data_IF_294728361140
#
_entry.id   IF_294728361140
#
_cell.length_a   1.000
_cell.length_b   1.000
_cell.length_c   1.000
_cell.angle_alpha   90.00
_cell.angle_beta   90.00
_cell.angle_gamma   90.00
#
_symmetry.space_group_name_H-M   'P 1'
#
loop_
_entity.id
_entity.type
_entity.pdbx_description
1 polymer ?
#
# COMPACT_ATOMS: atom_id res chain seq x y z
N UNK A 1 14.45 88.34 9.27
CA UNK A 1 13.15 87.09 9.59
C UNK A 1 13.35 86.06 8.68
N UNK A 2 13.54 84.56 9.75
CA UNK A 2 13.97 83.69 8.79
C UNK A 2 12.83 82.57 9.66
N UNK A 3 11.74 81.65 9.31
CA UNK A 3 11.24 81.08 9.01
C UNK A 3 11.66 80.03 9.01
N UNK A 4 11.57 78.80 10.22
CA UNK A 4 11.84 77.70 10.49
C UNK A 4 10.81 77.20 9.83
N UNK A 5 11.52 75.81 9.01
CA UNK A 5 10.48 74.63 8.25
C UNK A 5 10.74 73.55 9.31
N UNK A 6 9.51 73.40 10.31
CA UNK A 6 9.57 71.65 11.14
C UNK A 6 8.95 70.63 10.26
N UNK A 7 10.29 69.88 9.96
CA UNK A 7 9.75 68.62 9.04
C UNK A 7 9.32 67.42 10.21
N UNK A 8 7.87 66.76 9.83
CA UNK A 8 7.35 65.97 10.73
C UNK A 8 8.03 64.53 9.93
N UNK A 9 8.73 63.90 11.07
CA UNK A 9 9.10 62.46 10.03
C UNK A 9 7.64 61.47 10.65
N UNK A 10 7.20 61.22 9.73
CA UNK A 10 6.02 60.05 9.83
C UNK A 10 6.95 58.83 10.04
N UNK A 11 6.84 57.85 11.01
CA UNK A 11 7.45 56.51 10.76
C UNK A 11 6.64 55.51 10.82
N UNK A 12 6.18 55.08 9.59
CA UNK A 12 5.57 53.95 9.72
C UNK A 12 6.10 52.45 9.80
N UNK A 13 5.36 52.17 10.66
CA UNK A 13 5.65 50.63 11.89
C UNK A 13 5.12 49.87 10.37
N UNK A 14 6.11 48.80 9.93
CA UNK A 14 6.12 47.93 9.03
C UNK A 14 5.86 46.74 9.91
N UNK A 15 4.12 45.96 10.51
CA UNK A 15 4.20 44.97 10.85
C UNK A 15 4.42 43.45 9.53
N UNK A 16 5.65 43.23 10.17
CA UNK A 16 5.81 41.75 9.64
C UNK A 16 4.92 41.19 9.71
N UNK A 17 3.96 40.56 9.33
CA UNK A 17 3.38 39.23 9.60
C UNK A 17 4.11 38.36 9.21
N UNK A 18 4.55 37.49 10.08
CA UNK A 18 5.32 36.37 9.93
C UNK A 18 4.57 35.63 9.58
N UNK A 19 4.28 34.87 8.46
CA UNK A 19 3.50 33.56 7.77
C UNK A 19 4.31 32.42 8.53
N UNK A 20 3.71 31.94 9.71
CA UNK A 20 4.47 30.93 10.42
C UNK A 20 3.98 29.95 9.22
N UNK A 21 5.29 29.17 8.69
CA UNK A 21 4.93 27.91 8.14
C UNK A 21 5.32 27.20 9.11
N UNK A 22 3.83 26.33 9.05
CA UNK A 22 3.80 25.00 9.72
C UNK A 22 4.62 24.09 9.36
N UNK A 23 5.29 23.48 10.04
CA UNK A 23 6.50 22.11 9.80
C UNK A 23 5.46 21.58 9.13
N UNK A 24 4.99 20.83 8.11
CA UNK A 24 4.72 19.84 7.41
C UNK A 24 5.44 18.51 8.09
N UNK A 25 5.04 18.21 8.92
CA UNK A 25 5.30 17.26 9.37
C UNK A 25 5.27 15.80 8.39
N UNK A 26 6.25 15.78 7.75
CA UNK A 26 6.42 14.72 6.71
C UNK A 26 6.31 13.09 7.79
N UNK A 27 5.42 12.30 7.04
CA UNK A 27 5.24 11.04 8.00
C UNK A 27 6.28 10.44 8.04
N UNK A 28 6.64 9.86 9.19
CA UNK A 28 8.49 9.22 9.46
C UNK A 28 7.88 7.26 8.97
N UNK A 29 8.70 7.26 8.11
CA UNK A 29 8.69 6.33 7.45
C UNK A 29 9.50 5.32 8.43
N UNK A 30 9.02 3.92 9.06
CA UNK A 30 9.61 2.83 10.03
C UNK A 30 10.52 2.27 8.97
N UNK A 31 11.47 1.48 10.18
CA UNK A 31 12.78 0.78 9.64
C UNK A 31 12.47 -0.63 9.09
N UNK A 32 12.65 -1.02 8.21
CA UNK A 32 12.34 -2.70 8.30
C UNK A 32 12.66 -3.15 9.65
N UNK A 33 13.69 -3.40 10.19
CA UNK A 33 13.75 -3.86 11.46
C UNK A 33 12.57 -3.66 12.65
N UNK A 34 11.93 -2.92 12.90
CA UNK A 34 10.75 -2.30 13.04
C UNK A 34 9.11 -2.54 12.85
N UNK A 35 9.17 -2.84 11.47
CA UNK A 35 8.36 -3.54 11.04
C UNK A 35 6.97 -4.30 11.62
N UNK A 36 5.99 -4.14 12.09
CA UNK A 36 4.94 -5.04 12.87
C UNK A 36 4.79 -6.06 11.67
N UNK A 37 5.02 -7.32 11.83
CA UNK A 37 5.03 -8.06 11.05
C UNK A 37 3.69 -8.39 10.32
N UNK A 38 2.76 -8.56 11.55
CA UNK A 38 0.99 -9.14 12.17
C UNK A 38 0.53 -7.83 11.08
N UNK A 39 0.65 -6.55 11.75
CA UNK A 39 -0.12 -5.44 10.75
C UNK A 39 0.10 -5.37 9.21
N UNK A 40 1.29 -5.35 9.01
CA UNK A 40 1.73 -5.71 7.19
C UNK A 40 1.35 -6.99 6.41
N UNK A 41 1.43 -7.87 7.17
CA UNK A 41 0.26 -8.99 6.70
C UNK A 41 -0.99 -8.92 6.72
N UNK A 42 -1.62 -8.20 7.47
CA UNK A 42 -3.32 -7.97 7.38
C UNK A 42 -3.58 -7.19 6.52
N UNK A 43 -2.82 -6.04 6.37
CA UNK A 43 -2.79 -4.79 4.83
C UNK A 43 -2.75 -5.81 3.82
N UNK A 44 -1.45 -6.58 3.70
CA UNK A 44 -1.63 -6.82 2.19
C UNK A 44 -1.92 -8.57 2.07
N UNK A 45 -2.35 -8.98 2.77
CA UNK A 45 -2.76 -10.24 2.36
C UNK A 45 -4.53 -10.56 2.63
N UNK A 46 -4.96 -10.49 1.57
CA UNK A 46 -6.53 -10.54 1.50
C UNK A 46 -7.19 -11.80 1.28
N UNK A 47 -7.94 -12.21 1.81
CA UNK A 47 -9.12 -13.28 1.83
C UNK A 47 -10.47 -12.78 0.88
N UNK A 48 -10.56 -13.41 -0.33
CA UNK A 48 -11.60 -13.16 -1.58
C UNK A 48 -12.54 -14.58 -1.77
N UNK A 49 -13.39 -14.09 -0.72
CA UNK A 49 -14.57 -15.61 -0.61
C UNK A 49 -15.32 -16.09 -2.12
N UNK A 50 -15.56 -16.51 -3.11
CA UNK A 50 -16.04 -16.77 -4.29
C UNK A 50 -17.43 -17.43 -3.95
N UNK A 51 -17.19 -18.71 -3.24
CA UNK A 51 -18.64 -19.25 -3.03
C UNK A 51 -18.90 -20.23 -1.50
N UNK A 52 -19.65 -20.55 -1.47
CA UNK A 52 -19.80 -21.52 0.13
C UNK A 52 -18.18 -22.68 0.45
N UNK A 53 -17.73 -22.92 -0.78
CA UNK A 53 -16.60 -24.05 -0.79
C UNK A 53 -15.05 -23.05 -1.46
N UNK A 54 -15.35 -22.07 -1.59
CA UNK A 54 -13.91 -21.86 -2.68
C UNK A 54 -13.62 -20.23 -2.36
N UNK A 55 -12.35 -20.38 -1.94
CA UNK A 55 -11.76 -18.50 -2.02
C UNK A 55 -10.31 -18.46 -2.80
N UNK A 56 -10.32 -17.36 -3.26
CA UNK A 56 -8.87 -16.84 -3.65
C UNK A 56 -8.43 -16.29 -2.17
N UNK A 57 -6.74 -16.15 -1.88
CA UNK A 57 -5.88 -15.45 -1.53
C UNK A 57 -5.05 -14.61 -2.35
N UNK A 58 -4.91 -13.35 -1.93
CA UNK A 58 -4.45 -12.40 -2.47
C UNK A 58 -3.24 -12.31 -1.53
N UNK A 59 -2.04 -11.89 -2.01
CA UNK A 59 -1.13 -11.12 -1.22
C UNK A 59 -0.16 -10.62 -1.82
N UNK A 60 -0.39 -9.23 -1.80
CA UNK A 60 0.74 -7.58 -2.57
C UNK A 60 2.14 -8.12 -1.71
N UNK A 61 3.31 -8.00 -2.36
CA UNK A 61 3.90 -8.38 -2.14
C UNK A 61 5.51 -7.44 -2.20
N UNK A 62 5.63 -6.14 -1.84
CA UNK A 62 5.93 -4.71 -2.03
C UNK A 62 7.85 -4.88 -1.84
N UNK A 63 8.70 -5.34 -2.75
CA UNK A 63 9.50 -5.84 -2.65
C UNK A 63 10.66 -4.85 -1.96
N UNK A 64 10.74 -3.74 -1.96
CA UNK A 64 11.43 -2.54 -1.02
C UNK A 64 11.34 -2.59 0.47
N UNK A 65 10.12 -3.11 0.83
CA UNK A 65 9.82 -3.74 2.18
C UNK A 65 10.78 -4.67 2.69
N UNK A 66 11.37 -6.02 1.67
CA UNK A 66 11.84 -6.98 1.96
C UNK A 66 13.83 -7.17 1.91
N UNK A 67 13.82 -5.32 1.98
CA UNK A 67 15.11 -5.10 1.67
C UNK A 67 15.36 -5.42 0.11
N UNK A 68 14.84 -5.76 -1.04
CA UNK A 68 14.99 -6.31 -2.09
C UNK A 68 15.64 -4.70 -2.98
N UNK A 69 16.62 -5.22 -3.87
CA UNK A 69 16.82 -3.56 -4.70
C UNK A 69 15.09 -3.51 -5.49
N UNK A 70 15.54 -2.18 -5.89
CA UNK A 70 14.26 -1.60 -6.77
C UNK A 70 13.79 -2.25 -8.07
N UNK A 71 12.67 -3.06 -8.29
CA UNK A 71 12.48 -3.70 -9.05
C UNK A 71 11.10 -3.03 -10.10
N UNK A 72 11.67 -3.22 -11.32
CA UNK A 72 10.61 -2.53 -12.39
C UNK A 72 9.12 -3.48 -12.58
N UNK A 73 9.31 -4.20 -11.11
CA UNK A 73 7.89 -4.74 -11.17
C UNK A 73 6.94 -5.48 -10.12
N UNK A 74 5.70 -5.23 -9.98
CA UNK A 74 5.36 -5.52 -9.18
C UNK A 74 5.09 -7.13 -8.86
N UNK A 75 4.77 -7.67 -7.64
CA UNK A 75 4.78 -9.11 -7.76
C UNK A 75 3.19 -9.28 -6.61
N UNK A 76 2.08 -9.88 -7.24
CA UNK A 76 1.37 -10.57 -6.56
C UNK A 76 1.56 -12.25 -6.23
N UNK A 77 0.74 -12.69 -5.28
CA UNK A 77 1.01 -13.90 -5.27
C UNK A 77 -0.34 -14.39 -4.72
N UNK A 78 -0.73 -15.18 -5.26
CA UNK A 78 -2.34 -15.79 -5.72
C UNK A 78 -2.38 -17.58 -5.21
N UNK A 79 -3.49 -17.74 -4.46
CA UNK A 79 -3.71 -18.95 -4.17
C UNK A 79 -5.21 -19.44 -4.41
N UNK A 80 -6.10 -19.87 -5.22
CA UNK A 80 -7.22 -20.50 -5.41
C UNK A 80 -7.46 -22.19 -4.57
N UNK A 81 -8.23 -21.78 -3.79
CA UNK A 81 -8.58 -22.64 -3.06
C UNK A 81 -10.10 -23.62 -3.25
N UNK A 82 -9.85 -24.56 -2.80
CA UNK A 82 -11.48 -25.11 -2.52
C UNK A 82 -11.46 -25.98 -1.79
N UNK A 83 -12.41 -25.81 -0.48
CA UNK A 83 -12.84 -26.88 0.60
C UNK A 83 -13.22 -27.82 -0.08
N UNK A 84 -12.47 -29.09 0.38
CA UNK A 84 -12.61 -30.61 -0.03
C UNK A 84 -12.41 -31.47 1.36
N UNK A 85 -13.63 -31.79 1.94
CA UNK A 85 -13.94 -32.48 2.96
C UNK A 85 -13.39 -33.40 2.75
N UNK A 86 -13.05 -34.42 4.17
CA UNK A 86 -12.19 -34.14 4.91
C UNK A 86 -10.87 -33.79 4.48
N UNK A 87 -10.32 -33.49 3.79
CA UNK A 87 -9.24 -33.79 3.03
C UNK A 87 -8.36 -32.04 3.37
N UNK A 88 -9.46 -31.35 3.78
CA UNK A 88 -8.79 -29.79 3.49
C UNK A 88 -9.02 -29.02 2.58
N UNK A 89 -7.71 -28.87 1.71
CA UNK A 89 -7.64 -27.45 0.43
C UNK A 89 -7.56 -28.59 -0.72
N UNK A 90 -8.07 -27.86 -1.79
CA UNK A 90 -7.26 -28.55 -3.04
C UNK A 90 -6.96 -26.96 -3.42
N UNK A 91 -6.02 -26.59 -4.13
CA UNK A 91 -5.16 -25.48 -4.96
C UNK A 91 -4.80 -25.72 -6.39
N UNK A 92 -5.83 -24.61 -6.75
CA UNK A 92 -5.36 -24.57 -8.33
C UNK A 92 -3.83 -24.65 -8.75
N UNK A 93 -3.78 -25.07 -10.20
CA UNK A 93 -2.74 -25.11 -10.59
C UNK A 93 -2.09 -23.36 -11.02
N UNK A 94 -1.04 -23.03 -11.41
CA UNK A 94 -0.32 -21.49 -11.98
C UNK A 94 -1.31 -21.43 -13.13
N UNK A 95 -1.67 -22.30 -13.57
CA UNK A 95 -2.20 -21.47 -14.99
C UNK A 95 -3.74 -21.36 -14.96
N UNK A 96 -4.41 -22.13 -13.90
CA UNK A 96 -5.73 -22.02 -13.14
C UNK A 96 -5.61 -20.80 -12.61
N UNK A 97 -4.66 -20.40 -11.68
CA UNK A 97 -4.60 -19.20 -10.95
C UNK A 97 -4.34 -18.04 -11.67
N UNK A 98 -3.72 -18.14 -12.63
CA UNK A 98 -3.22 -16.64 -13.24
C UNK A 98 -4.67 -16.03 -14.61
N UNK A 99 -5.77 -17.41 -14.35
CA UNK A 99 -6.73 -17.02 -15.46
C UNK A 99 -7.14 -16.01 -15.38
N UNK A 100 -7.85 -15.04 -15.94
CA UNK A 100 -8.65 -14.16 -15.77
C UNK A 100 -7.83 -13.34 -14.33
N UNK A 101 -7.05 -13.37 -13.80
CA UNK A 101 -5.78 -12.34 -13.09
C UNK A 101 -5.73 -11.04 -13.34
N UNK A 102 -6.39 -10.00 -13.20
CA UNK A 102 -6.15 -8.84 -13.40
C UNK A 102 -5.75 -7.56 -11.95
N UNK A 103 -4.59 -7.34 -12.44
CA UNK A 103 -3.88 -5.94 -11.45
C UNK A 103 -3.80 -4.61 -11.76
N UNK A 104 -5.25 -3.99 -11.22
CA UNK A 104 -5.22 -2.48 -11.81
C UNK A 104 -5.18 -1.33 -10.51
N UNK A 105 -3.93 -0.27 -10.47
CA UNK A 105 -4.04 0.40 -9.35
C UNK A 105 -4.85 2.00 -9.72
N UNK A 106 -5.07 2.32 -9.22
CA UNK A 106 -5.65 3.64 -8.85
C UNK A 106 -5.43 4.46 -8.16
N UNK A 107 -4.85 5.77 -8.48
CA UNK A 107 -4.25 6.31 -7.83
C UNK A 107 -4.96 7.27 -6.90
N UNK A 108 -4.14 8.75 -6.16
CA UNK A 108 -5.09 8.81 -5.02
C UNK A 108 -6.15 10.46 -5.38
N UNK A 109 -5.68 9.95 -6.92
CA UNK A 109 -6.59 11.83 -7.76
C UNK A 109 -7.98 10.37 -8.64
N UNK A 110 -7.99 9.31 -8.32
CA UNK A 110 -8.71 8.24 -9.13
C UNK A 110 -8.58 7.68 -10.58
N UNK A 111 -7.46 8.14 -10.84
CA UNK A 111 -7.09 7.55 -12.23
C UNK A 111 -6.81 6.39 -12.46
N UNK A 112 -7.10 5.65 -12.68
CA UNK A 112 -6.88 3.87 -12.99
C UNK A 112 -6.03 3.78 -13.99
N UNK A 113 -4.93 2.72 -14.06
CA UNK A 113 -3.94 2.13 -14.84
C UNK A 113 -4.18 0.88 -14.81
N UNK A 114 -4.58 -0.63 -15.93
CA UNK A 114 -4.30 -1.59 -15.81
C UNK A 114 -2.35 -2.23 -15.31
N UNK A 115 -2.10 -2.80 -15.20
CA UNK A 115 -0.56 -3.48 -14.81
C UNK A 115 -0.38 -4.80 -16.12
N UNK A 116 0.14 -4.10 -16.61
CA UNK A 116 0.48 -5.88 -17.90
C UNK A 116 1.28 -6.65 -17.33
N UNK A 117 1.03 -7.91 -17.44
CA UNK A 117 1.94 -9.25 -17.40
C UNK A 117 3.49 -9.27 -17.32
N UNK A 118 4.28 -8.94 -16.36
CA UNK A 118 5.63 -9.03 -16.75
C UNK A 118 6.78 -10.20 -16.45
N UNK A 119 8.05 -10.64 -17.42
CA UNK A 119 7.94 -11.78 -16.95
C UNK A 119 9.06 -11.54 -15.43
N UNK A 120 9.56 -12.61 -14.68
CA UNK A 120 10.30 -12.51 -13.64
C UNK A 120 11.88 -12.30 -14.26
N UNK A 121 12.36 -11.29 -13.64
CA UNK A 121 13.81 -10.92 -14.06
C UNK A 121 14.45 -12.38 -13.11
N UNK A 122 16.03 -12.47 -13.18
CA UNK A 122 16.70 -13.69 -12.47
C UNK A 122 16.69 -12.81 -10.96
N UNK A 123 16.72 -12.00 -10.93
CA UNK A 123 16.99 -11.21 -9.38
C UNK A 123 15.62 -11.49 -8.58
N UNK A 124 14.61 -11.01 -9.71
CA UNK A 124 13.05 -11.73 -9.02
C UNK A 124 12.84 -13.01 -8.47
N UNK A 125 13.33 -13.76 -9.11
CA UNK A 125 13.17 -15.70 -9.36
C UNK A 125 14.10 -15.70 -8.10
N UNK A 126 15.61 -15.37 -8.14
CA UNK A 126 16.34 -16.02 -6.88
C UNK A 126 15.29 -15.02 -5.77
N UNK A 127 15.35 -13.96 -5.49
CA UNK A 127 14.11 -13.49 -4.11
C UNK A 127 13.32 -14.37 -3.85
N UNK A 128 12.58 -14.94 -5.04
CA UNK A 128 10.89 -15.61 -4.40
C UNK A 128 11.48 -17.03 -3.99
N UNK A 129 13.31 -17.50 -4.75
CA UNK A 129 13.36 -19.11 -4.22
C UNK A 129 13.73 -18.83 -2.76
N UNK A 130 14.66 -17.51 -2.31
CA UNK A 130 14.67 -17.49 -1.38
C UNK A 130 13.59 -17.26 -0.25
N UNK A 131 12.44 -16.23 -0.59
CA UNK A 131 11.64 -15.62 0.16
C UNK A 131 10.24 -17.11 0.64
N UNK A 132 10.32 -17.71 -0.22
CA UNK A 132 9.06 -18.77 -0.38
C UNK A 132 9.12 -19.77 0.40
N UNK A 133 9.71 -20.15 1.23
CA UNK A 133 9.69 -20.72 2.21
C UNK A 133 8.94 -20.10 3.45
N UNK A 134 9.63 -18.78 3.46
CA UNK A 134 9.62 -17.99 4.97
C UNK A 134 7.95 -17.80 4.25
N UNK A 135 7.22 -17.32 3.24
CA UNK A 135 6.14 -16.56 2.66
C UNK A 135 5.24 -17.82 2.68
N UNK A 136 5.33 -18.92 2.60
CA UNK A 136 4.85 -20.17 3.22
C UNK A 136 4.19 -20.11 4.18
N UNK A 137 5.12 -20.36 5.12
CA UNK A 137 4.60 -20.00 6.51
C UNK A 137 3.93 -19.17 6.94
N UNK A 138 4.19 -18.18 6.23
CA UNK A 138 3.38 -16.80 6.88
C UNK A 138 1.74 -17.21 6.57
N UNK A 139 1.81 -17.44 5.12
CA UNK A 139 0.33 -17.61 4.75
C UNK A 139 -0.47 -19.24 5.28
N UNK A 140 0.36 -19.71 5.87
CA UNK A 140 -0.04 -21.01 7.09
C UNK A 140 -0.65 -21.91 5.57
N UNK A 141 -1.68 -22.41 5.57
CA UNK A 141 -1.96 -24.01 4.79
C UNK A 141 -2.18 -23.46 3.63
N UNK A 142 -2.68 -22.10 3.50
CA UNK A 142 -2.64 -21.05 1.62
C UNK A 142 -1.13 -21.24 1.18
N UNK A 143 -0.40 -21.05 1.91
CA UNK A 143 1.50 -21.16 1.45
C UNK A 143 1.51 -22.18 0.28
N UNK A 144 1.12 -23.68 0.59
CA UNK A 144 1.00 -24.84 -0.78
C UNK A 144 0.68 -24.72 -1.56
N UNK A 145 -0.30 -23.75 -1.96
CA UNK A 145 -1.09 -23.73 -3.37
C UNK A 145 -0.49 -22.12 -3.68
N UNK A 146 0.88 -21.34 -2.88
CA UNK A 146 0.91 -19.88 -3.59
C UNK A 146 1.18 -20.09 -4.93
N UNK A 147 1.05 -19.00 -5.88
CA UNK A 147 1.70 -18.31 -7.41
C UNK A 147 2.53 -17.19 -7.28
N UNK A 148 3.17 -16.87 -7.76
CA UNK A 148 3.59 -15.46 -7.91
C UNK A 148 3.59 -15.73 -9.28
N UNK A 149 2.76 -13.88 -9.22
CA UNK A 149 2.49 -13.50 -10.62
C UNK A 149 3.71 -12.10 -10.71
N UNK A 150 3.93 -11.81 -11.59
CA UNK A 150 4.83 -10.09 -11.87
C UNK A 150 4.12 -8.88 -12.71
N UNK A 151 3.69 -7.88 -12.43
CA UNK A 151 3.49 -7.36 -13.33
C UNK A 151 4.40 -5.70 -13.75
N UNK A 152 4.13 -5.22 -14.60
CA UNK A 152 5.20 -4.09 -14.92
C UNK A 152 5.11 -2.99 -14.01
N UNK A 153 5.28 -2.32 -13.22
CA UNK A 153 5.28 -1.33 -12.07
C UNK A 153 6.01 -0.02 -12.46
N UNK A 154 6.58 -0.10 -13.17
CA UNK A 154 7.21 1.42 -14.21
C UNK A 154 6.41 2.08 -15.27
N UNK A 155 5.90 3.47 -15.36
CA UNK A 155 5.41 4.07 -16.42
C UNK A 155 6.73 4.29 -17.58
N UNK A 156 6.33 5.23 -18.35
CA UNK A 156 6.72 5.49 -19.28
C UNK A 156 8.33 6.43 -18.93
N UNK A 157 8.28 7.21 -17.55
CA UNK A 157 9.56 7.76 -17.38
C UNK A 157 10.74 7.24 -16.55
N UNK A 158 10.07 5.51 -16.42
CA UNK A 158 10.97 4.49 -15.78
C UNK A 158 10.17 5.09 -14.05
N UNK A 159 9.47 5.82 -13.49
CA UNK A 159 8.70 6.26 -12.33
C UNK A 159 7.92 4.74 -12.27
N UNK A 160 8.03 4.06 -11.04
CA UNK A 160 6.78 3.27 -10.30
C UNK A 160 5.80 3.88 -10.24
N UNK A 161 4.52 3.13 -10.76
CA UNK A 161 3.20 3.25 -11.31
C UNK A 161 2.85 3.30 -9.51
N UNK A 162 3.41 1.92 -8.73
CA UNK A 162 2.48 1.84 -7.13
C UNK A 162 3.65 1.78 -5.96
N UNK A 163 3.42 2.32 -5.22
CA UNK A 163 4.09 2.35 -4.46
C UNK A 163 3.71 2.17 -2.67
N UNK A 164 4.06 0.98 -2.05
CA UNK A 164 3.61 1.10 -0.80
C UNK A 164 3.67 2.28 0.00
N UNK A 165 4.36 3.67 -0.44
CA UNK A 165 4.48 4.54 0.80
C UNK A 165 3.39 5.98 0.35
N UNK A 166 3.06 5.32 -0.74
CA UNK A 166 2.21 6.99 -1.59
C UNK A 166 0.51 6.18 -2.10
N UNK A 167 -0.27 7.37 -1.53
CA UNK A 167 -1.72 7.16 -1.82
C UNK A 167 -2.38 6.51 -2.60
N UNK A 168 -3.24 5.74 -3.08
CA UNK A 168 -3.90 4.88 -4.01
C UNK A 168 -4.37 3.62 -3.18
N UNK A 169 -4.94 2.71 -4.71
CA UNK A 169 -5.62 1.36 -4.33
C UNK A 169 -5.25 0.96 -5.46
N UNK A 170 -4.56 -1.16 -4.56
CA UNK A 170 -4.08 -1.96 -5.54
C UNK A 170 -5.06 -2.75 -5.38
N UNK A 171 -5.91 -3.09 -6.63
CA UNK A 171 -7.10 -3.73 -7.01
C UNK A 171 -6.62 -5.18 -7.83
N UNK A 172 -6.66 -6.39 -6.96
CA UNK A 172 -6.34 -7.65 -7.87
C UNK A 172 -8.00 -8.56 -8.01
N UNK A 173 -8.37 -8.44 -9.40
CA UNK A 173 -9.93 -9.14 -9.87
C UNK A 173 -9.11 -10.44 -10.56
N UNK A 174 -10.05 -11.17 -10.77
CA UNK A 174 -10.90 -12.31 -11.15
C UNK A 174 -11.74 -12.29 -12.32
N UNK A 175 -11.63 -12.75 -13.47
CA UNK A 175 -12.84 -12.83 -14.46
C UNK A 175 -14.10 -13.92 -14.13
N UNK A 176 -13.80 -14.49 -12.79
CA UNK A 176 -14.78 -15.41 -12.47
C UNK A 176 -16.04 -14.48 -11.62
N UNK A 177 -17.23 -14.81 -11.86
CA UNK A 177 -18.56 -14.07 -11.59
C UNK A 177 -18.95 -15.48 -10.42
N UNK A 178 -19.40 -13.91 -9.59
CA UNK A 178 -19.86 -14.53 -8.20
C UNK A 178 -21.57 -14.00 -8.36
N UNK A 179 -22.29 -14.76 -8.35
CA UNK A 179 -23.45 -13.73 -8.63
C UNK A 179 -23.21 -12.51 -9.39
N UNK A 180 -23.66 -11.20 -9.39
CA UNK A 180 -23.43 -10.40 -10.19
C UNK A 180 -22.56 -9.68 -9.76
N UNK A 181 -21.86 -9.69 -9.31
CA UNK A 181 -20.29 -9.33 -8.96
C UNK A 181 -18.82 -9.98 -8.87
N UNK A 182 -18.17 -9.15 -9.48
CA UNK A 182 -16.57 -10.08 -9.75
C UNK A 182 -15.66 -10.02 -8.42
N UNK A 183 -15.61 -10.44 -7.97
CA UNK A 183 -14.59 -10.97 -6.45
C UNK A 183 -12.88 -10.24 -7.20
N UNK A 184 -12.98 -9.63 -6.14
CA UNK A 184 -11.78 -8.62 -6.01
C UNK A 184 -10.80 -8.25 -4.60
N UNK A 185 -9.78 -8.30 -4.36
CA UNK A 185 -8.92 -8.01 -3.35
C UNK A 185 -8.72 -6.60 -3.09
N UNK A 186 -8.54 -5.49 -2.63
CA UNK A 186 -8.54 -4.12 -2.30
C UNK A 186 -7.32 -4.01 -1.41
N UNK A 187 -6.22 -3.87 -1.54
CA UNK A 187 -4.83 -3.23 -1.06
C UNK A 187 -4.83 -1.91 -1.09
N UNK A 188 -5.37 -0.93 -0.06
CA UNK A 188 -5.24 0.32 0.44
C UNK A 188 -3.74 0.48 0.57
N UNK A 189 -3.42 1.95 0.00
CA UNK A 189 -2.44 2.43 0.44
C UNK A 189 -2.18 4.17 0.64
N UNK A 190 -1.62 4.36 1.15
CA UNK A 190 -0.15 3.69 1.46
C UNK A 190 -0.20 2.96 2.79
N UNK A 191 0.35 1.45 2.95
CA UNK A 191 0.82 0.77 4.14
C UNK A 191 0.83 1.33 5.60
N UNK A 192 -0.52 1.16 6.31
CA UNK A 192 0.19 1.81 7.69
C UNK A 192 1.49 1.30 8.51
N UNK A 193 1.66 0.18 7.95
CA UNK A 193 2.60 -0.76 9.19
C UNK A 193 3.58 0.23 8.95
N UNK A 194 3.76 0.58 7.38
CA UNK A 194 5.48 0.86 7.05
C UNK A 194 5.84 2.46 7.93
N UNK A 195 4.72 2.83 8.53
CA UNK A 195 4.96 4.69 9.29
C UNK A 195 4.98 4.55 10.52
N UNK A 196 5.56 5.43 11.10
CA UNK A 196 5.28 5.91 12.76
C UNK A 196 4.02 5.84 12.78
N UNK A 197 3.31 5.46 13.64
CA UNK A 197 1.92 6.20 13.23
C UNK A 197 1.63 7.50 14.79
N UNK A 198 1.29 8.43 14.38
CA UNK A 198 0.83 9.53 15.03
C UNK A 198 0.21 9.10 15.90
N UNK A 199 0.44 9.85 17.51
CA UNK A 199 -0.49 9.59 18.41
C UNK A 199 -1.63 10.18 18.79
N UNK A 200 -2.88 9.71 19.17
CA UNK A 200 -3.49 10.86 19.41
C UNK A 200 -3.42 11.63 20.82
N UNK A 201 -4.35 12.53 21.59
CA UNK A 201 -4.01 13.08 22.94
C UNK A 201 -3.65 11.80 24.13
N UNK A 202 -5.30 10.95 23.48
CA UNK A 202 -5.29 9.65 24.56
C UNK A 202 -4.18 8.83 24.65
N UNK A 203 -3.02 8.91 23.91
CA UNK A 203 -1.77 8.03 23.45
C UNK A 203 -2.19 6.50 22.57
N UNK A 204 -3.32 6.54 21.99
CA UNK A 204 -3.89 6.10 21.20
C UNK A 204 -2.66 6.26 19.52
N UNK A 205 -2.13 4.81 19.08
CA UNK A 205 -1.72 5.32 17.79
C UNK A 205 -2.84 5.37 16.83
N UNK A 206 -2.78 6.88 15.65
CA UNK A 206 -3.30 6.61 14.67
C UNK A 206 -3.28 6.33 13.23
N UNK A 207 -4.67 5.83 12.53
CA UNK A 207 -4.36 5.39 11.04
C UNK A 207 -3.88 6.67 10.36
N UNK A 208 -2.70 6.17 9.08
CA UNK A 208 -1.84 7.40 9.02
C UNK A 208 -3.21 8.30 7.64
N UNK A 209 -4.38 7.54 7.33
CA UNK A 209 -5.51 7.98 6.54
C UNK A 209 -6.12 9.30 7.53
N UNK A 210 -6.10 9.22 8.77
CA UNK A 210 -6.85 10.07 9.51
C UNK A 210 -6.58 11.48 9.49
N UNK A 211 -7.10 12.48 9.02
CA UNK A 211 -6.18 14.11 9.68
C UNK A 211 -7.24 14.31 11.09
N UNK A 212 -8.24 13.36 11.66
CA UNK A 212 -8.27 13.75 12.87
C UNK A 212 -8.64 12.91 13.64
N UNK A 213 -8.17 12.76 14.99
CA UNK A 213 -8.15 11.61 16.17
C UNK A 213 -9.68 11.39 16.00
N UNK A 214 -10.54 10.00 15.99
CA UNK A 214 -11.25 9.61 16.34
C UNK A 214 -11.79 9.75 17.20
N UNK A 215 -11.35 9.75 18.81
CA UNK A 215 -11.95 10.04 19.80
C UNK A 215 -12.04 11.23 20.33
N UNK A 216 -11.21 12.39 20.21
CA UNK A 216 -11.40 13.56 20.54
C UNK A 216 -11.58 14.76 19.25
N UNK A 217 -11.81 14.53 17.95
CA UNK A 217 -11.46 15.66 17.05
C UNK A 217 -10.18 16.10 16.44
N UNK A 218 -9.35 15.84 17.69
CA UNK A 218 -7.92 16.88 17.43
C UNK A 218 -7.41 16.07 16.38
N UNK A 219 -6.97 17.87 15.51
CA UNK A 219 -5.88 17.75 14.47
C UNK A 219 -5.14 16.96 14.37
N UNK A 220 -4.34 15.57 13.73
CA UNK A 220 -3.91 14.98 13.64
C UNK A 220 -2.60 15.25 12.21
N UNK A 221 -0.99 15.50 12.47
CA UNK A 221 -0.48 15.60 11.24
C UNK A 221 -0.27 15.20 10.15
N UNK A 222 -0.81 16.24 8.96
CA UNK A 222 -1.25 16.60 7.27
C UNK A 222 0.15 15.69 6.54
N UNK A 223 -0.16 15.21 5.94
CA UNK A 223 0.80 14.83 5.13
C UNK A 223 1.30 15.79 4.32
#
# INVERSE_FOLDING_TARGET
MAKSKILSLSIAALTLFGLGVAPTCALERRSTSELPIEEFVKETLQFVQIDSNSMNVVWYLPLEVYGAPPQAVLIVAVAKAEIVPPDGFKFASEAEAQRGLKVTYTDSKGASVNLAPAPKSAEVNSFLTEMKPVLSKMAGQFGKGMWFFTFKNVDSSGENIVSPYEAGKLIVSFDEKVGIQKPKAVVELPLNSLFVPALCPNGKPAHISWKYCPWDGTPLPSK
#
